data_IF_077096989580
#
_entry.id   IF_077096989580
#
_cell.length_a   1.000
_cell.length_b   1.000
_cell.length_c   1.000
_cell.angle_alpha   90.00
_cell.angle_beta   90.00
_cell.angle_gamma   90.00
#
_symmetry.space_group_name_H-M   'P 1'
#
loop_
_entity.id
_entity.type
_entity.pdbx_description
1 polymer ?
#
# COMPACT_ATOMS: atom_id res chain seq x y z
N UNK A 1 8.81 -50.35 -8.50
CA UNK A 1 9.40 -49.39 -7.79
C UNK A 1 8.10 -48.55 -7.13
N UNK A 2 8.13 -48.30 -6.08
CA UNK A 2 6.85 -47.68 -5.58
C UNK A 2 6.64 -46.35 -6.18
N UNK A 3 5.43 -45.89 -6.63
CA UNK A 3 5.51 -44.64 -7.10
C UNK A 3 4.97 -43.92 -6.12
N UNK A 4 5.80 -42.99 -5.53
CA UNK A 4 5.74 -41.99 -4.30
C UNK A 4 4.79 -40.69 -4.94
N UNK A 5 3.16 -41.36 -4.14
CA UNK A 5 2.25 -40.33 -4.69
C UNK A 5 2.29 -38.47 -4.38
N UNK A 6 3.19 -37.85 -5.14
CA UNK A 6 4.06 -36.57 -4.71
C UNK A 6 2.60 -35.34 -4.83
N UNK A 7 1.50 -35.57 -5.56
CA UNK A 7 0.54 -34.74 -5.52
C UNK A 7 -0.09 -33.73 -4.10
N UNK A 8 0.00 -34.64 -2.67
CA UNK A 8 -0.54 -33.80 -1.69
C UNK A 8 0.83 -32.69 -1.42
N UNK A 9 2.16 -33.46 -1.94
CA UNK A 9 3.16 -32.41 -1.58
C UNK A 9 2.85 -30.93 -2.09
N UNK A 10 2.88 -31.22 -3.75
CA UNK A 10 2.56 -30.14 -4.49
C UNK A 10 1.10 -29.17 -3.71
N UNK A 11 0.13 -29.90 -3.62
CA UNK A 11 -1.23 -29.05 -2.83
C UNK A 11 -0.53 -28.74 -1.50
N UNK A 12 -0.06 -28.95 -0.71
CA UNK A 12 0.48 -28.16 0.87
C UNK A 12 0.95 -27.34 0.21
N UNK A 13 2.62 -27.14 -0.86
CA UNK A 13 3.26 -25.96 -1.11
C UNK A 13 2.17 -25.03 -2.29
N UNK A 14 1.34 -25.23 -2.78
CA UNK A 14 0.54 -24.57 -3.18
C UNK A 14 -0.43 -23.96 -2.62
N UNK A 15 -0.91 -24.33 -1.47
CA UNK A 15 -1.63 -24.04 0.04
C UNK A 15 -0.84 -22.98 0.27
N UNK A 16 0.50 -23.17 0.76
CA UNK A 16 1.60 -22.39 1.38
C UNK A 16 1.97 -20.94 0.69
N UNK A 17 2.05 -21.14 -0.16
CA UNK A 17 2.51 -20.15 -1.13
C UNK A 17 0.89 -19.24 -1.67
N UNK A 18 -0.09 -20.04 -1.58
CA UNK A 18 -1.39 -18.85 -1.56
C UNK A 18 -1.56 -17.76 -0.01
N UNK A 19 -1.46 -18.50 0.99
CA UNK A 19 -1.12 -18.03 2.47
C UNK A 19 -0.42 -16.92 2.58
N UNK A 20 0.92 -16.60 1.83
CA UNK A 20 1.81 -16.17 1.65
C UNK A 20 1.10 -15.14 0.84
N UNK A 21 1.14 -15.33 -0.43
CA UNK A 21 0.31 -14.54 -1.22
C UNK A 21 -1.01 -13.27 -0.26
N UNK A 22 -1.62 -14.36 0.34
CA UNK A 22 -2.77 -13.59 1.09
C UNK A 22 -2.47 -12.62 2.49
N UNK A 23 -1.20 -13.03 2.60
CA UNK A 23 -0.38 -12.09 4.13
C UNK A 23 -0.35 -10.96 3.66
N UNK A 24 0.32 -10.73 2.48
CA UNK A 24 1.31 -9.82 2.18
C UNK A 24 -0.09 -8.26 1.75
N UNK A 25 -1.48 -8.89 1.15
CA UNK A 25 -2.47 -8.21 0.79
C UNK A 25 -3.05 -7.06 2.29
N UNK A 26 -3.41 -6.19 1.75
CA UNK A 26 -3.41 -4.75 2.66
C UNK A 26 -5.33 -4.87 2.37
N UNK A 27 -6.21 -4.70 3.54
CA UNK A 27 -7.74 -4.80 3.61
C UNK A 27 -7.94 -2.85 3.62
N UNK A 28 -9.52 -3.38 3.42
CA UNK A 28 -10.05 -1.94 3.30
C UNK A 28 -9.86 -1.32 5.12
N UNK A 29 -10.06 -2.30 5.84
CA UNK A 29 -10.01 -2.22 7.17
C UNK A 29 -8.58 -1.45 7.73
N UNK A 30 -7.49 -2.32 7.09
CA UNK A 30 -6.41 -2.03 7.53
C UNK A 30 -5.79 -0.79 7.18
N UNK A 31 -6.12 -0.18 6.14
CA UNK A 31 -5.76 0.60 5.02
C UNK A 31 -6.48 2.09 6.23
N UNK A 32 -7.32 2.01 6.34
CA UNK A 32 -8.10 3.17 7.12
C UNK A 32 -6.94 3.79 8.16
N UNK A 33 -6.94 5.27 8.64
CA UNK A 33 -6.29 5.75 9.77
C UNK A 33 -5.37 6.69 8.95
N UNK A 34 -3.97 7.36 10.07
CA UNK A 34 -3.40 8.29 9.67
C UNK A 34 -1.90 7.92 9.33
N UNK A 35 -1.13 8.47 8.28
CA UNK A 35 -0.36 8.24 8.00
C UNK A 35 0.94 9.22 8.00
N UNK A 36 2.07 9.14 8.31
CA UNK A 36 2.77 10.24 8.48
C UNK A 36 3.95 10.33 7.22
N UNK A 37 4.05 11.02 6.57
CA UNK A 37 5.22 11.32 5.35
C UNK A 37 6.85 11.25 6.43
N UNK A 38 7.62 10.25 5.51
CA UNK A 38 8.87 10.08 6.10
C UNK A 38 10.37 9.85 4.56
N UNK A 39 10.90 10.54 4.59
CA UNK A 39 11.92 10.57 3.83
C UNK A 39 13.64 10.12 4.11
N UNK A 40 14.51 10.22 2.99
CA UNK A 40 15.39 9.73 3.85
C UNK A 40 16.53 10.75 2.59
N UNK A 41 17.66 11.41 2.60
CA UNK A 41 18.15 12.12 1.62
C UNK A 41 18.67 11.64 0.61
N UNK A 42 17.42 11.28 -0.38
CA UNK A 42 17.65 11.74 -1.72
C UNK A 42 17.32 12.52 -2.28
N UNK A 43 17.72 13.71 -3.16
CA UNK A 43 17.29 14.99 -3.49
C UNK A 43 15.77 15.13 -3.73
N UNK A 44 15.07 15.91 -3.56
CA UNK A 44 13.79 16.34 -3.38
C UNK A 44 13.39 16.05 -4.90
N UNK A 45 12.30 15.61 -5.36
CA UNK A 45 11.98 15.49 -6.74
C UNK A 45 10.26 16.06 -6.73
N UNK A 46 9.89 17.06 -7.04
CA UNK A 46 9.00 17.78 -7.04
C UNK A 46 7.39 17.59 -7.24
N UNK A 47 7.09 16.48 -7.90
CA UNK A 47 5.82 15.74 -7.43
C UNK A 47 5.65 15.09 -6.30
N UNK A 48 7.00 15.26 -4.98
CA UNK A 48 6.67 14.80 -4.27
C UNK A 48 6.74 15.53 -2.67
N UNK A 49 6.18 14.95 -2.16
CA UNK A 49 6.40 16.12 -0.15
C UNK A 49 7.70 16.06 0.07
N UNK A 50 7.86 17.71 0.63
CA UNK A 50 9.29 18.08 0.17
C UNK A 50 9.34 18.69 1.71
N UNK A 51 8.17 18.33 2.33
CA UNK A 51 7.78 18.94 3.85
C UNK A 51 7.50 17.49 4.82
N UNK A 52 7.21 17.99 5.90
CA UNK A 52 6.28 17.23 6.41
C UNK A 52 5.05 16.83 6.26
N UNK A 53 4.42 15.88 5.60
CA UNK A 53 3.17 15.85 5.66
C UNK A 53 2.13 14.98 6.24
N UNK A 54 0.74 14.48 6.03
CA UNK A 54 0.16 13.75 7.02
C UNK A 54 -1.11 13.04 6.04
N UNK A 55 -1.25 12.16 5.58
CA UNK A 55 -2.11 11.54 4.87
C UNK A 55 -3.24 10.54 5.63
N UNK A 56 -4.29 10.98 5.78
CA UNK A 56 -5.44 10.41 6.52
C UNK A 56 -6.32 9.99 6.09
N UNK A 57 -6.55 8.14 5.72
CA UNK A 57 -7.61 7.42 5.38
C UNK A 57 -9.05 7.64 5.68
N UNK A 58 -9.88 8.23 5.79
CA UNK A 58 -11.18 8.13 6.25
C UNK A 58 -12.28 6.67 5.81
N UNK A 59 -12.91 6.28 6.90
CA UNK A 59 -14.19 5.60 6.78
C UNK A 59 -14.91 5.80 5.74
N UNK A 60 -15.25 6.32 5.58
CA UNK A 60 -16.05 7.00 3.64
C UNK A 60 -15.67 6.81 2.82
N UNK A 61 -14.44 6.64 2.40
CA UNK A 61 -13.74 6.48 0.91
C UNK A 61 -13.01 7.85 0.74
N UNK A 62 -13.18 8.65 2.07
CA UNK A 62 -12.52 9.74 1.55
C UNK A 62 -10.89 10.16 2.04
N UNK A 63 -10.16 10.85 1.53
CA UNK A 63 -8.93 10.91 2.60
C UNK A 63 -8.65 12.68 2.23
N UNK A 64 -7.53 13.10 3.64
CA UNK A 64 -7.20 14.26 3.73
C UNK A 64 -5.15 14.51 3.80
N UNK A 65 -4.78 15.42 3.19
CA UNK A 65 -3.53 15.79 2.84
C UNK A 65 -2.94 17.12 3.24
N UNK A 66 -2.27 17.40 3.39
CA UNK A 66 -1.94 18.93 3.25
C UNK A 66 -1.32 19.49 2.08
N UNK A 67 -0.44 17.66 1.35
CA UNK A 67 0.49 17.87 -0.20
C UNK A 67 -0.56 17.22 -1.10
N UNK A 68 -1.25 16.51 -0.86
CA UNK A 68 -2.44 15.94 -1.57
C UNK A 68 -3.88 16.61 -1.48
N UNK A 69 -4.16 17.11 -0.95
CA UNK A 69 -5.45 17.85 -0.44
C UNK A 69 -6.48 16.97 0.15
N UNK A 70 -7.69 17.30 -0.44
CA UNK A 70 -8.93 16.12 -0.19
C UNK A 70 -9.43 15.53 -1.54
N UNK A 71 -9.77 14.55 -1.22
CA UNK A 71 -10.34 13.99 -2.09
C UNK A 71 -10.88 12.29 -1.61
N UNK A 72 -11.16 11.28 -2.92
CA UNK A 72 -11.89 10.64 -2.03
C UNK A 72 -10.72 9.23 -2.55
N UNK A 73 -10.40 8.20 -2.04
CA UNK A 73 -9.43 7.02 -2.71
C UNK A 73 -10.36 5.75 -2.75
N UNK A 74 -9.65 4.74 -3.01
CA UNK A 74 -10.25 3.09 -3.11
C UNK A 74 -8.74 2.63 -3.27
N UNK A 75 -9.11 1.11 -2.86
CA UNK A 75 -8.18 -0.08 -2.68
C UNK A 75 -8.16 -0.74 -3.58
N UNK A 76 -7.18 -0.97 -4.53
CA UNK A 76 -7.51 -2.00 -5.76
C UNK A 76 -6.26 -3.07 -5.21
N UNK A 77 -6.76 -4.27 -5.97
CA UNK A 77 -6.00 -5.16 -5.87
C UNK A 77 -5.65 -5.84 -7.16
N UNK A 78 -3.73 -5.46 -7.33
CA UNK A 78 -2.97 -6.47 -8.01
C UNK A 78 -2.37 -7.84 -8.01
N UNK A 79 -2.17 -8.53 -9.33
CA UNK A 79 -1.06 -9.86 -9.23
C UNK A 79 0.33 -9.75 -7.75
N UNK A 80 -0.35 -10.12 -6.84
CA UNK A 80 0.82 -9.90 -5.52
C UNK A 80 0.67 -8.41 -4.99
N UNK A 81 -0.04 -7.36 -5.22
CA UNK A 81 0.23 -6.18 -4.74
C UNK A 81 -1.35 -5.52 -4.12
N UNK A 82 -1.02 -4.15 -3.46
CA UNK A 82 -2.29 -3.61 -3.13
C UNK A 82 -1.79 -2.09 -3.90
N UNK A 83 -2.95 -1.32 -4.13
CA UNK A 83 -2.87 -0.24 -4.65
C UNK A 83 -3.47 0.77 -4.09
N UNK A 84 -3.29 2.03 -3.62
CA UNK A 84 -4.30 2.87 -3.19
C UNK A 84 -4.04 3.81 -3.89
N UNK A 85 -5.18 3.70 -4.98
CA UNK A 85 -5.76 5.22 -5.78
C UNK A 85 -6.43 6.43 -5.03
N UNK A 86 -5.60 7.31 -5.05
CA UNK A 86 -6.02 8.92 -4.82
C UNK A 86 -6.81 9.86 -5.57
N UNK A 87 -8.01 10.42 -5.54
CA UNK A 87 -8.88 10.86 -6.61
C UNK A 87 -9.17 12.19 -5.92
N UNK A 88 -8.45 13.15 -6.70
CA UNK A 88 -8.83 14.35 -6.17
C UNK A 88 -10.15 15.16 -6.29
N UNK A 89 -10.57 15.64 -5.30
CA UNK A 89 -12.12 16.36 -5.56
C UNK A 89 -12.07 17.41 -6.51
N UNK A 90 -12.63 16.94 -7.81
CA UNK A 90 -13.57 18.47 -8.50
C UNK A 90 -12.64 17.96 -10.15
N UNK A 91 -11.81 16.34 -9.91
CA UNK A 91 -10.95 16.27 -11.18
C UNK A 91 -10.79 14.94 -11.47
N UNK A 92 -10.21 14.41 -12.78
CA UNK A 92 -9.82 13.04 -13.52
C UNK A 92 -9.06 12.68 -13.35
N UNK A 93 -8.15 13.58 -12.58
CA UNK A 93 -6.78 12.97 -12.18
C UNK A 93 -6.47 11.90 -11.50
N UNK A 94 -5.94 10.99 -11.18
CA UNK A 94 -5.97 9.73 -9.79
C UNK A 94 -3.89 9.71 -9.62
N UNK A 95 -3.63 9.31 -8.57
CA UNK A 95 -2.31 9.22 -8.28
C UNK A 95 -2.10 7.76 -7.54
N UNK A 96 -1.79 6.52 -8.55
CA UNK A 96 -1.72 5.13 -7.46
C UNK A 96 -0.35 5.18 -6.94
N UNK A 97 -0.52 4.88 -5.77
CA UNK A 97 0.65 4.17 -4.57
C UNK A 97 0.44 2.57 -4.56
N UNK A 98 1.15 2.22 -4.13
CA UNK A 98 1.44 0.94 -3.31
C UNK A 98 1.09 0.99 -2.10
N UNK A 99 0.45 0.00 -1.65
CA UNK A 99 0.06 0.18 0.33
C UNK A 99 0.54 -1.22 0.28
N UNK A 100 1.63 -1.42 1.48
CA UNK A 100 1.91 -2.75 1.89
C UNK A 100 2.26 -2.95 3.20
N UNK A 101 2.55 -4.11 3.41
CA UNK A 101 3.18 -4.49 5.05
C UNK A 101 4.29 -4.56 5.20
N UNK A 102 5.46 -3.65 5.61
CA UNK A 102 6.27 -3.88 6.13
C UNK A 102 6.80 -3.74 7.23
N UNK A 103 7.19 -5.64 7.30
CA UNK A 103 6.97 -5.72 9.06
C UNK A 103 6.10 -5.84 9.89
N UNK A 104 5.63 -5.07 11.02
CA UNK A 104 4.40 -4.73 11.39
C UNK A 104 3.90 -3.31 11.33
N UNK A 105 4.20 -2.81 10.17
CA UNK A 105 3.84 -1.57 9.88
C UNK A 105 2.81 -1.17 8.32
N UNK A 106 1.95 -0.76 8.51
CA UNK A 106 1.74 -0.09 6.80
C UNK A 106 2.40 0.74 6.41
N UNK A 107 2.63 0.83 4.99
CA UNK A 107 3.36 1.97 4.26
C UNK A 107 2.90 1.85 3.49
N UNK A 108 2.92 3.31 2.75
CA UNK A 108 2.39 3.60 1.35
C UNK A 108 3.54 4.54 0.87
N UNK A 109 4.15 3.65 -0.94
CA UNK A 109 5.17 4.05 -1.02
C UNK A 109 5.10 5.23 -2.54
N UNK A 110 5.64 5.99 -1.73
CA UNK A 110 5.77 6.97 -2.73
C UNK A 110 6.71 7.19 -3.69
N UNK A 111 8.19 6.54 -3.57
CA UNK A 111 9.31 6.29 -4.06
C UNK A 111 10.44 4.92 -3.58
N UNK A 112 10.60 4.04 -4.53
CA UNK A 112 11.03 2.84 -3.98
C UNK A 112 12.70 2.78 -3.90
N UNK A 113 13.31 3.89 -4.83
CA UNK A 113 14.57 4.17 -5.20
C UNK A 113 15.06 4.70 -3.92
N UNK A 114 14.54 6.22 -3.41
CA UNK A 114 14.63 7.23 -2.35
C UNK A 114 14.34 6.69 -1.06
N UNK A 115 13.48 5.64 -0.98
CA UNK A 115 13.26 5.26 0.25
C UNK A 115 12.16 6.69 0.80
N UNK A 116 11.15 7.14 -0.41
CA UNK A 116 10.01 7.77 0.46
C UNK A 116 8.55 7.06 0.73
N UNK A 117 8.00 7.31 1.67
CA UNK A 117 6.96 7.03 2.10
C UNK A 117 6.10 7.41 3.17
N UNK A 118 4.90 7.25 3.00
CA UNK A 118 3.93 7.01 3.90
C UNK A 118 3.78 6.14 5.25
N UNK A 119 4.49 6.63 6.28
CA UNK A 119 3.93 5.30 7.36
C UNK A 119 2.42 5.47 8.13
N UNK A 120 1.99 4.44 8.65
CA UNK A 120 1.03 3.91 9.16
C UNK A 120 1.37 4.66 10.64
N UNK A 121 0.66 5.43 11.58
CA UNK A 121 0.93 6.16 12.80
C UNK A 121 -0.38 5.97 13.93
N UNK A 122 -1.92 5.90 13.20
CA UNK A 122 -3.12 5.40 13.85
C UNK A 122 -3.84 4.71 12.63
#
# INVERSE_FOLDING_TARGET
MKKTRIWPFLFILFLFALAIAYSRLITHPMALGKYYFKYHECGAIGELPDKDDTLTLLDDNKYRSSFWGNGEYRIEYGIFRTLLVLSYSGGTASYELEIKKVGNKITIVLDGACNFFYEKIE
#
